data_IF_994090110500
#
_entry.id   IF_994090110500
#
_cell.length_a   1.000
_cell.length_b   1.000
_cell.length_c   1.000
_cell.angle_alpha   90.00
_cell.angle_beta   90.00
_cell.angle_gamma   90.00
#
_symmetry.space_group_name_H-M   'P 1'
#
loop_
_entity.id
_entity.type
_entity.pdbx_description
1 polymer ?
#
# COMPACT_ATOMS: atom_id res chain seq x y z
N UNK A 1 -11.15 -2.18 3.87
CA UNK A 1 -11.63 -1.53 5.08
C UNK A 1 -12.05 -2.20 5.88
N UNK A 2 -13.47 -2.67 5.65
CA UNK A 2 -14.28 -3.59 6.36
C UNK A 2 -13.40 -4.91 7.22
N UNK A 3 -12.30 -4.98 6.76
CA UNK A 3 -11.41 -6.18 7.69
C UNK A 3 -10.99 -5.60 8.69
N UNK A 4 -11.08 -4.03 9.57
CA UNK A 4 -10.68 -3.29 10.60
C UNK A 4 -12.06 -3.57 11.62
N UNK A 5 -11.57 -3.55 12.94
CA UNK A 5 -12.98 -3.25 13.31
C UNK A 5 -12.65 -1.63 13.59
N UNK A 6 -14.05 -1.38 13.97
CA UNK A 6 -14.53 0.10 14.13
C UNK A 6 -13.65 0.58 16.10
N UNK A 7 -12.69 1.64 15.73
CA UNK A 7 -12.03 1.98 17.00
C UNK A 7 -12.11 3.32 17.47
N UNK A 8 -11.72 3.56 18.43
CA UNK A 8 -11.81 5.56 18.67
C UNK A 8 -11.34 6.02 17.71
N UNK A 9 -9.61 5.39 17.07
CA UNK A 9 -8.66 5.74 16.85
C UNK A 9 -8.69 5.20 15.08
N UNK A 10 -9.92 4.84 14.75
CA UNK A 10 -9.95 3.99 13.20
C UNK A 10 -11.71 3.93 13.25
N UNK A 11 -11.81 5.21 12.42
CA UNK A 11 -12.65 4.93 11.86
C UNK A 11 -13.05 4.23 10.21
N UNK A 12 -14.13 3.44 10.25
CA UNK A 12 -14.16 2.57 9.23
C UNK A 12 -15.23 3.01 7.99
N UNK A 13 -15.15 2.62 6.40
CA UNK A 13 -16.56 3.31 6.02
C UNK A 13 -17.60 2.62 6.39
N UNK A 14 -18.80 3.29 6.10
CA UNK A 14 -20.31 2.88 6.66
C UNK A 14 -20.97 1.68 5.58
N UNK A 15 -21.59 0.83 5.98
CA UNK A 15 -21.78 -0.45 5.14
C UNK A 15 -23.31 0.10 4.18
N UNK A 16 -24.17 1.02 5.32
CA UNK A 16 -25.11 1.51 4.19
C UNK A 16 -25.72 2.94 4.41
N UNK A 17 -25.20 3.06 3.41
CA UNK A 17 -25.35 4.78 3.10
C UNK A 17 -26.44 4.85 1.98
N UNK A 18 -27.53 6.41 2.55
CA UNK A 18 -28.34 6.62 1.01
C UNK A 18 -27.75 7.92 0.85
N UNK A 19 -28.17 7.74 -0.70
CA UNK A 19 -27.86 8.90 -1.27
C UNK A 19 -27.50 10.68 -0.92
N UNK A 20 -26.99 11.31 -1.10
CA UNK A 20 -26.77 12.43 -0.39
C UNK A 20 -26.63 12.71 0.79
N UNK A 21 -25.93 11.57 1.46
CA UNK A 21 -25.91 11.84 3.22
C UNK A 21 -24.73 12.35 3.26
N UNK A 22 -24.44 12.86 4.31
CA UNK A 22 -23.16 13.00 4.99
C UNK A 22 -22.24 11.59 5.27
N UNK A 23 -22.84 10.60 5.53
CA UNK A 23 -22.21 9.04 5.33
C UNK A 23 -21.64 8.97 4.06
N UNK A 24 -22.06 9.22 2.60
CA UNK A 24 -22.31 8.77 1.95
C UNK A 24 -20.56 9.62 1.43
N UNK A 25 -21.21 11.18 1.84
CA UNK A 25 -19.57 12.22 1.19
C UNK A 25 -18.73 11.26 2.24
N UNK A 26 -18.93 11.22 3.33
CA UNK A 26 -17.47 10.20 4.06
C UNK A 26 -16.89 9.29 3.70
N UNK A 27 -17.53 8.21 3.19
CA UNK A 27 -17.08 7.36 2.17
C UNK A 27 -16.45 7.25 1.02
N UNK A 28 -16.74 8.61 0.22
CA UNK A 28 -16.50 9.05 -1.07
C UNK A 28 -15.15 9.80 -0.77
N UNK A 29 -15.20 10.22 0.40
CA UNK A 29 -13.52 11.23 0.61
C UNK A 29 -12.56 10.06 1.58
N UNK A 30 -12.94 8.99 2.23
CA UNK A 30 -12.03 7.59 2.73
C UNK A 30 -11.72 7.37 1.49
N UNK A 31 -12.62 7.09 0.61
CA UNK A 31 -12.21 5.97 -0.47
C UNK A 31 -11.24 7.02 -1.53
N UNK A 32 -11.14 7.82 -1.47
CA UNK A 32 -10.09 8.65 -2.22
C UNK A 32 -9.10 8.51 -2.01
N UNK A 33 -8.83 8.93 -0.64
CA UNK A 33 -7.71 8.71 0.49
C UNK A 33 -6.97 7.28 0.40
N UNK A 34 -7.80 6.29 0.09
CA UNK A 34 -7.86 4.89 -0.05
C UNK A 34 -6.35 4.42 -1.31
N UNK A 35 -7.55 5.44 -2.14
CA UNK A 35 -7.01 5.15 -3.65
C UNK A 35 -5.08 5.12 -3.49
N UNK A 36 -5.32 6.25 -3.21
CA UNK A 36 -3.62 7.19 -3.13
C UNK A 36 -2.61 6.33 -1.88
N UNK A 37 -3.55 5.75 -1.05
CA UNK A 37 -2.30 5.10 -0.01
C UNK A 37 -2.08 3.62 -0.95
N UNK A 38 -3.18 2.80 -1.47
CA UNK A 38 -2.81 1.72 -2.28
C UNK A 38 -1.76 2.25 -3.27
N UNK A 39 -2.17 2.50 -4.46
CA UNK A 39 -1.68 3.15 -5.15
C UNK A 39 0.00 3.65 -5.11
N UNK A 40 0.79 4.71 -4.07
CA UNK A 40 1.69 4.61 -3.22
C UNK A 40 2.40 2.97 -3.06
N UNK A 41 1.46 2.34 -2.53
CA UNK A 41 1.89 1.03 -1.87
C UNK A 41 2.58 -0.30 -2.75
N UNK A 42 1.55 -0.01 -3.48
CA UNK A 42 1.83 -0.88 -4.95
C UNK A 42 2.94 -0.21 -6.03
N UNK A 43 3.25 1.18 -6.47
CA UNK A 43 4.59 1.81 -6.90
C UNK A 43 5.96 1.11 -5.83
N UNK A 44 5.41 1.13 -4.71
CA UNK A 44 6.83 1.09 -3.63
C UNK A 44 6.76 -0.32 -3.83
N UNK A 45 6.14 -1.60 -3.63
CA UNK A 45 6.39 -3.03 -4.17
C UNK A 45 6.57 -3.74 -5.39
N UNK A 46 6.56 -2.89 -6.28
CA UNK A 46 6.60 -3.18 -7.19
C UNK A 46 8.07 -2.73 -7.54
N UNK A 47 8.60 -1.30 -7.30
CA UNK A 47 10.19 -0.91 -7.21
C UNK A 47 11.28 -1.62 -6.08
N UNK A 48 10.53 -1.99 -5.08
CA UNK A 48 11.53 -2.58 -3.91
C UNK A 48 11.22 -3.55 -3.40
N UNK A 49 11.56 -4.62 -4.08
CA UNK A 49 11.14 -6.26 -4.23
C UNK A 49 11.21 -6.43 -2.59
N UNK A 50 12.08 -5.86 -1.60
CA UNK A 50 11.94 -6.00 -0.12
C UNK A 50 10.76 -5.98 0.49
N UNK A 51 10.11 -5.02 -0.31
CA UNK A 51 8.58 -4.60 0.25
C UNK A 51 7.43 -5.34 -0.01
N UNK A 52 7.32 -6.77 -0.83
CA UNK A 52 6.79 -7.37 -1.41
C UNK A 52 6.66 -8.21 -0.23
N UNK A 53 4.94 -8.61 -0.02
CA UNK A 53 4.02 -9.24 1.07
C UNK A 53 5.20 -10.86 1.72
N UNK A 54 5.51 -11.16 0.23
CA UNK A 54 6.01 -12.58 0.59
C UNK A 54 7.46 -12.53 0.80
N UNK A 55 8.45 -11.41 0.56
CA UNK A 55 9.90 -11.17 1.01
C UNK A 55 9.60 -10.29 2.50
N UNK A 56 8.64 -10.84 3.49
CA UNK A 56 8.67 -9.91 4.96
C UNK A 56 9.68 -9.65 5.55
N UNK A 57 10.17 -8.41 5.90
CA UNK A 57 10.96 -7.85 6.63
C UNK A 57 11.80 -8.41 7.56
N UNK A 58 11.91 -9.39 7.78
CA UNK A 58 12.60 -10.28 9.16
C UNK A 58 13.55 -9.03 10.56
N UNK A 59 13.01 -7.69 10.41
CA UNK A 59 13.81 -7.05 11.27
C UNK A 59 12.97 -6.59 11.90
N UNK A 60 13.41 -5.91 13.39
CA UNK A 60 12.38 -4.89 14.17
C UNK A 60 11.91 -4.38 13.81
N UNK A 61 10.34 -3.80 14.42
CA UNK A 61 9.59 -2.23 13.62
C UNK A 61 10.17 -1.28 13.28
N UNK A 62 11.31 -0.89 14.30
CA UNK A 62 12.11 0.58 14.31
C UNK A 62 13.20 0.27 12.71
N UNK A 63 13.74 -0.89 12.93
CA UNK A 63 14.74 -1.37 11.59
C UNK A 63 13.39 -1.11 10.12
N UNK A 64 12.80 -1.81 10.78
CA UNK A 64 11.80 -2.04 9.23
C UNK A 64 11.10 -0.55 9.01
N UNK A 65 11.35 0.29 9.71
CA UNK A 65 11.12 1.61 9.91
C UNK A 65 11.82 2.66 8.79
N UNK A 66 12.82 2.20 9.50
CA UNK A 66 14.27 2.98 8.22
C UNK A 66 14.28 2.28 7.24
N UNK A 67 14.11 1.64 6.88
CA UNK A 67 14.29 0.31 5.54
C UNK A 67 13.64 1.15 4.68
N UNK A 68 11.46 1.08 5.16
CA UNK A 68 10.73 2.26 4.64
C UNK A 68 11.26 3.34 4.16
N UNK A 69 11.55 3.94 5.13
CA UNK A 69 11.87 5.16 4.91
C UNK A 69 12.88 5.66 3.90
N UNK A 70 13.85 4.86 3.96
CA UNK A 70 15.09 5.26 2.82
C UNK A 70 14.57 4.30 1.50
N UNK A 71 13.37 3.61 1.11
CA UNK A 71 12.59 3.27 -0.11
C UNK A 71 12.06 4.64 -0.31
N UNK A 72 11.55 5.47 0.42
CA UNK A 72 10.74 6.52 -0.19
C UNK A 72 11.56 7.59 -0.44
N UNK A 73 12.72 8.09 0.59
CA UNK A 73 13.59 8.90 -0.39
C UNK A 73 14.20 8.59 -1.34
N UNK A 74 14.66 7.36 -1.72
CA UNK A 74 15.36 6.46 -3.21
C UNK A 74 13.70 6.97 -3.85
N UNK A 75 13.18 6.38 -4.13
CA UNK A 75 11.69 6.49 -5.14
C UNK A 75 11.89 7.91 -5.78
N UNK A 76 12.15 8.91 -4.35
CA UNK A 76 11.61 10.09 -4.53
C UNK A 76 12.82 10.83 -5.48
N UNK A 77 14.26 10.94 -5.02
CA UNK A 77 15.33 10.84 -5.91
C UNK A 77 15.39 10.26 -7.20
N UNK A 78 14.49 9.41 -7.72
CA UNK A 78 14.48 8.54 -9.28
C UNK A 78 13.56 9.51 -9.69
N UNK A 79 12.17 9.69 -9.04
CA UNK A 79 11.75 10.93 -10.13
C UNK A 79 11.97 11.64 -9.99
N UNK A 80 12.52 12.74 -9.40
CA UNK A 80 13.56 13.99 -9.47
C UNK A 80 14.27 13.63 -10.55
N UNK A 81 15.25 12.70 -10.48
CA UNK A 81 16.36 12.35 -11.59
C UNK A 81 15.51 11.55 -13.13
N UNK A 82 14.43 11.96 -13.24
CA UNK A 82 13.33 11.11 -14.22
C UNK A 82 14.17 9.90 -15.03
N UNK A 83 13.98 9.01 -13.74
CA UNK A 83 14.77 8.02 -13.71
C UNK A 83 13.78 7.20 -14.06
N UNK A 84 13.56 6.21 -15.62
CA UNK A 84 12.60 5.90 -16.06
C UNK A 84 12.71 4.37 -15.48
N UNK A 85 11.80 3.65 -14.54
CA UNK A 85 11.19 2.59 -14.17
C UNK A 85 10.85 1.57 -15.70
N UNK A 86 11.62 0.91 -15.51
CA UNK A 86 10.68 -0.38 -16.71
C UNK A 86 9.39 -0.78 -15.75
N UNK A 87 8.99 -0.71 -15.46
CA UNK A 87 7.01 -2.22 -15.18
C UNK A 87 7.87 -3.00 -15.34
N UNK A 88 8.79 -3.76 -14.65
CA UNK A 88 9.13 -5.51 -14.40
C UNK A 88 7.58 -6.45 -14.30
N UNK A 89 7.55 -6.52 -14.75
CA UNK A 89 5.88 -7.40 -14.63
C UNK A 89 6.13 -8.43 -13.85
N UNK A 90 6.10 -8.28 -12.73
CA UNK A 90 5.96 -8.76 -11.63
C UNK A 90 4.55 -9.78 -11.55
N UNK A 91 4.85 -11.26 -11.36
CA UNK A 91 3.98 -11.85 -11.71
C UNK A 91 2.77 -11.77 -10.51
N UNK A 92 1.27 -11.66 -9.89
CA UNK A 92 0.64 -11.24 -8.93
C UNK A 92 1.82 -12.05 -8.09
N UNK A 93 1.09 -10.89 -6.81
CA UNK A 93 1.40 -11.72 -5.75
C UNK A 93 1.50 -13.29 -4.77
N UNK A 94 0.15 -13.60 -5.71
CA UNK A 94 -0.20 -15.03 -4.97
C UNK A 94 0.38 -15.78 -5.76
N UNK A 95 0.35 -15.53 -7.47
CA UNK A 95 1.66 -16.43 -8.03
C UNK A 95 2.94 -16.66 -7.80
N UNK A 96 3.52 -15.62 -7.22
CA UNK A 96 4.92 -15.48 -6.63
C UNK A 96 5.20 -16.81 -5.60
N UNK A 97 3.81 -16.54 -4.97
CA UNK A 97 4.03 -17.21 -3.49
C UNK A 97 3.76 -19.04 -3.97
N UNK A 98 3.24 -19.46 -4.80
CA UNK A 98 2.88 -20.70 -5.11
C UNK A 98 4.57 -21.69 -6.23
N UNK A 99 4.75 -20.40 -6.41
CA UNK A 99 6.27 -21.14 -7.58
C UNK A 99 7.50 -20.76 -6.64
N UNK A 100 7.07 -20.50 -4.99
CA UNK A 100 8.75 -21.08 -3.96
C UNK A 100 8.28 -21.53 -2.74
N UNK A 101 7.62 -22.25 -3.04
CA UNK A 101 6.62 -23.15 -1.73
C UNK A 101 6.92 -24.77 -2.80
N UNK A 102 7.10 -25.25 -4.02
CA UNK A 102 7.19 -26.52 -4.65
C UNK A 102 8.95 -26.11 -4.86
#
# INVERSE_FOLDING_TARGET
DSGYPQELHLHTPYSTVSTGSAKEEYNTAHSRGRCVVESCNGVLTNRFRLLLKHRTLHYMPDATCRIINSCIILHNLCIEGEMKWEDIDLPDENTLFNTVVE
#
